data_IF_280210477605
#
_entry.id   IF_280210477605
#
_cell.length_a   1.000
_cell.length_b   1.000
_cell.length_c   1.000
_cell.angle_alpha   90.00
_cell.angle_beta   90.00
_cell.angle_gamma   90.00
#
_symmetry.space_group_name_H-M   'P 1'
#
loop_
_entity.id
_entity.type
_entity.pdbx_description
1 polymer ?
#
# COMPACT_ATOMS: atom_id res chain seq x y z
N UNK A 1 -11.63 -39.46 -11.62
CA UNK A 1 -11.61 -40.30 -10.73
C UNK A 1 -10.11 -40.98 -10.89
N UNK A 2 -9.21 -40.23 -10.98
CA UNK A 2 -7.96 -40.34 -10.99
C UNK A 2 -7.06 -40.22 -9.66
N UNK A 3 -7.52 -39.51 -9.02
CA UNK A 3 -6.98 -39.02 -7.54
C UNK A 3 -6.97 -40.17 -6.30
N UNK A 4 -7.39 -41.34 -6.28
CA UNK A 4 -7.57 -42.01 -5.09
C UNK A 4 -6.43 -42.60 -5.14
N UNK A 5 -5.74 -43.33 -6.15
CA UNK A 5 -4.74 -44.26 -6.32
C UNK A 5 -3.16 -43.82 -6.25
N UNK A 6 -2.92 -42.82 -6.49
CA UNK A 6 -1.27 -42.60 -5.70
C UNK A 6 -1.49 -42.50 -3.90
N UNK A 7 -0.43 -43.11 -3.63
CA UNK A 7 -0.32 -43.07 -2.26
C UNK A 7 0.41 -41.82 -1.50
N UNK A 8 -0.46 -41.05 -1.79
CA UNK A 8 0.34 -38.92 -1.78
C UNK A 8 0.79 -39.26 0.16
N UNK A 9 -0.11 -39.69 0.92
CA UNK A 9 0.50 -39.64 2.21
C UNK A 9 1.54 -40.65 2.60
N UNK A 10 1.85 -41.52 1.48
CA UNK A 10 3.37 -42.62 2.20
C UNK A 10 3.90 -41.72 0.64
N UNK A 11 3.97 -41.15 0.10
CA UNK A 11 5.28 -39.85 -0.60
C UNK A 11 5.40 -38.70 0.47
N UNK A 12 4.53 -37.63 0.83
CA UNK A 12 4.27 -37.02 1.76
C UNK A 12 5.38 -37.57 2.75
N UNK A 13 5.19 -38.28 3.46
CA UNK A 13 5.59 -39.28 4.93
C UNK A 13 7.41 -39.49 4.49
N UNK A 14 7.68 -40.02 3.40
CA UNK A 14 8.46 -40.35 2.73
C UNK A 14 9.68 -39.21 2.24
N UNK A 15 8.87 -38.46 1.57
CA UNK A 15 9.48 -37.03 1.48
C UNK A 15 9.82 -36.02 2.67
N UNK A 16 9.64 -36.31 3.61
CA UNK A 16 9.16 -35.17 5.16
C UNK A 16 10.87 -35.73 5.92
N UNK A 17 10.74 -37.61 5.87
CA UNK A 17 11.70 -37.88 6.67
C UNK A 17 12.77 -37.69 5.73
N UNK A 18 12.39 -37.61 4.44
CA UNK A 18 14.29 -37.83 3.59
C UNK A 18 15.14 -36.26 3.82
N UNK A 19 14.14 -35.08 4.14
CA UNK A 19 14.17 -34.11 4.12
C UNK A 19 14.53 -33.84 5.78
N UNK A 20 14.44 -34.39 6.70
CA UNK A 20 14.75 -34.63 8.10
C UNK A 20 13.18 -33.81 8.77
N UNK A 21 12.41 -33.52 8.33
CA UNK A 21 11.48 -32.99 8.50
C UNK A 21 10.16 -33.57 9.12
N UNK A 22 9.64 -33.47 10.61
CA UNK A 22 9.02 -34.14 11.28
C UNK A 22 7.37 -34.94 10.37
N UNK A 23 7.09 -35.96 10.51
CA UNK A 23 6.17 -36.20 9.71
C UNK A 23 4.36 -35.29 9.99
N UNK A 24 4.36 -34.50 8.90
CA UNK A 24 3.52 -33.24 8.76
C UNK A 24 1.89 -33.68 8.96
N UNK A 25 1.98 -34.93 8.80
CA UNK A 25 0.69 -35.86 8.93
C UNK A 25 -0.08 -35.75 10.55
N UNK A 26 1.25 -36.40 11.25
CA UNK A 26 0.92 -36.90 12.33
C UNK A 26 1.12 -35.52 13.43
N UNK A 27 2.09 -34.25 12.55
CA UNK A 27 1.75 -32.81 13.46
C UNK A 27 0.31 -32.26 13.34
N UNK A 28 -0.24 -32.72 12.17
CA UNK A 28 -1.24 -32.15 12.01
C UNK A 28 -2.64 -32.73 12.88
N UNK A 29 -2.52 -34.34 12.42
CA UNK A 29 -3.12 -34.84 14.05
C UNK A 29 -2.98 -34.48 14.81
N UNK A 30 -1.91 -33.78 15.78
CA UNK A 30 -1.88 -33.50 17.19
C UNK A 30 -2.58 -32.44 17.23
N UNK A 31 -2.40 -31.28 16.31
CA UNK A 31 -3.13 -29.75 16.00
C UNK A 31 -3.78 -29.67 16.77
N UNK A 32 -4.61 -30.75 15.50
CA UNK A 32 -6.40 -30.46 15.69
C UNK A 32 -7.09 -31.42 17.01
N UNK A 33 -5.62 -31.81 17.92
CA UNK A 33 -6.84 -32.61 19.49
C UNK A 33 -6.14 -31.15 20.43
N UNK A 34 -5.47 -30.17 19.41
CA UNK A 34 -5.53 -28.93 20.78
C UNK A 34 -6.97 -27.76 21.10
N UNK A 35 -7.41 -27.94 19.88
CA UNK A 35 -8.62 -27.36 19.29
C UNK A 35 -10.18 -28.38 20.29
N UNK A 36 -10.98 -27.81 20.44
CA UNK A 36 -12.35 -28.17 20.79
C UNK A 36 -12.64 -28.39 19.48
N UNK A 37 -13.83 -29.41 19.74
CA UNK A 37 -14.52 -30.17 18.32
C UNK A 37 -15.13 -28.81 18.16
N UNK A 38 -15.38 -27.91 16.74
CA UNK A 38 -15.95 -27.35 16.23
C UNK A 38 -16.34 -27.75 14.79
N UNK A 39 -17.63 -27.49 14.68
CA UNK A 39 -18.61 -27.99 13.09
C UNK A 39 -17.78 -27.55 11.84
N UNK A 40 -16.43 -26.45 12.20
CA UNK A 40 -15.85 -26.06 11.24
C UNK A 40 -14.51 -26.57 11.49
N UNK A 41 -13.67 -27.47 11.21
CA UNK A 41 -12.67 -28.30 11.25
C UNK A 41 -11.39 -27.18 11.19
N UNK A 42 -11.09 -26.17 10.02
CA UNK A 42 -10.56 -24.64 9.79
C UNK A 42 -11.19 -24.30 8.32
N UNK A 43 -11.19 -22.67 8.49
CA UNK A 43 -11.89 -22.18 7.76
C UNK A 43 -10.76 -22.74 6.46
N UNK A 44 -11.20 -22.87 5.34
CA UNK A 44 -9.91 -23.20 4.14
C UNK A 44 -9.84 -21.53 3.39
N UNK A 45 -10.28 -20.80 3.85
CA UNK A 45 -10.66 -19.23 3.57
C UNK A 45 -8.79 -18.64 4.40
N UNK A 46 -9.47 -19.25 5.75
CA UNK A 46 -7.76 -18.65 6.56
C UNK A 46 -6.72 -19.69 6.41
N UNK A 47 -6.62 -20.64 5.24
CA UNK A 47 -5.51 -21.63 5.27
C UNK A 47 -5.06 -20.66 3.76
N UNK A 48 -5.90 -20.46 3.23
CA UNK A 48 -5.54 -19.39 1.67
C UNK A 48 -5.12 -18.13 2.03
N UNK A 49 -5.42 -17.63 3.55
CA UNK A 49 -4.94 -16.38 3.45
C UNK A 49 -3.52 -16.40 4.30
N UNK A 50 -3.78 -17.35 5.06
CA UNK A 50 -2.07 -17.79 5.56
C UNK A 50 -1.12 -17.93 4.22
N UNK A 51 -1.18 -19.24 3.48
CA UNK A 51 -0.61 -19.29 2.46
C UNK A 51 -0.19 -17.61 1.56
N UNK A 52 -1.07 -17.21 0.81
CA UNK A 52 -0.92 -16.00 0.45
C UNK A 52 0.26 -14.84 1.29
N UNK A 53 -0.41 -14.72 2.33
CA UNK A 53 0.28 -13.94 4.09
C UNK A 53 1.98 -14.46 3.61
N UNK A 54 2.54 -16.21 3.96
CA UNK A 54 3.51 -16.06 3.85
C UNK A 54 4.43 -16.20 2.37
N UNK A 55 3.60 -16.35 1.64
CA UNK A 55 4.53 -15.85 0.05
C UNK A 55 5.02 -14.75 0.23
N UNK A 56 3.78 -13.89 0.33
CA UNK A 56 4.09 -12.51 0.14
C UNK A 56 5.73 -12.29 1.42
N UNK A 57 5.42 -12.96 2.57
CA UNK A 57 6.64 -12.81 3.32
C UNK A 57 8.34 -12.91 2.80
N UNK A 58 7.92 -14.04 1.86
CA UNK A 58 9.27 -14.75 0.91
C UNK A 58 9.84 -13.26 -0.03
N UNK A 59 8.83 -12.48 -0.58
CA UNK A 59 9.28 -11.35 -1.49
C UNK A 59 9.68 -10.49 -0.55
N UNK A 60 9.00 -10.17 0.49
CA UNK A 60 9.72 -9.25 1.54
C UNK A 60 10.87 -9.51 1.89
N UNK A 61 11.23 -10.82 2.41
CA UNK A 61 12.49 -11.15 2.56
C UNK A 61 13.90 -10.71 1.66
N UNK A 62 13.59 -10.78 0.61
CA UNK A 62 14.38 -10.55 -0.83
C UNK A 62 14.29 -9.12 -0.81
N UNK A 63 13.25 -8.35 -0.97
CA UNK A 63 12.95 -7.21 -1.71
C UNK A 63 13.48 -6.09 -0.80
N UNK A 64 13.18 -6.37 0.69
CA UNK A 64 13.48 -5.21 1.88
C UNK A 64 14.91 -5.06 2.38
N UNK A 65 15.56 -6.58 2.74
CA UNK A 65 16.65 -6.44 2.90
C UNK A 65 18.20 -6.14 2.20
N UNK A 66 17.74 -6.39 1.25
CA UNK A 66 18.96 -6.28 0.05
C UNK A 66 18.88 -4.37 -0.59
N UNK A 67 17.73 -4.15 -0.10
CA UNK A 67 17.33 -2.76 -0.50
C UNK A 67 17.33 -1.58 0.15
N UNK A 68 18.13 -1.44 1.18
CA UNK A 68 17.64 -0.40 3.06
C UNK A 68 18.07 1.23 2.00
N UNK A 69 18.16 1.28 0.88
CA UNK A 69 18.78 2.82 0.96
C UNK A 69 17.08 3.59 0.31
N UNK A 70 16.21 2.60 0.04
CA UNK A 70 15.15 3.01 -0.42
C UNK A 70 14.22 3.79 0.61
N UNK A 71 12.85 3.95 0.13
CA UNK A 71 12.31 4.53 1.24
C UNK A 71 11.20 3.63 0.99
N UNK A 72 11.42 3.05 2.59
CA UNK A 72 9.93 2.44 2.48
C UNK A 72 8.68 2.69 3.22
N UNK A 73 7.75 1.56 3.53
CA UNK A 73 6.26 2.24 4.21
C UNK A 73 6.90 2.19 5.85
N UNK A 74 6.03 2.77 6.82
CA UNK A 74 5.92 3.39 7.96
C UNK A 74 6.77 2.01 8.84
N UNK A 75 6.07 1.06 8.59
CA UNK A 75 6.15 -0.59 9.10
C UNK A 75 7.36 -1.31 8.94
N UNK A 76 8.00 -1.15 7.83
CA UNK A 76 9.38 -1.87 7.41
C UNK A 76 10.14 -0.85 8.12
N UNK A 77 10.23 0.11 7.73
CA UNK A 77 11.12 1.54 8.60
C UNK A 77 11.36 1.21 10.17
N UNK A 78 10.49 0.92 10.77
CA UNK A 78 10.28 0.63 12.21
C UNK A 78 10.61 -1.10 12.72
N UNK A 79 9.83 -1.68 11.60
CA UNK A 79 10.21 -3.45 12.22
C UNK A 79 11.67 -4.05 11.88
N UNK A 80 12.36 -3.15 11.18
CA UNK A 80 13.84 -3.43 10.58
C UNK A 80 15.33 -3.00 11.07
N UNK A 81 14.14 -1.84 11.83
CA UNK A 81 15.80 -0.78 12.46
C UNK A 81 15.63 -1.85 14.12
N UNK A 82 17.30 -2.21 14.07
CA UNK A 82 17.39 -2.74 16.18
C UNK A 82 17.06 -1.73 17.19
N UNK A 83 17.52 -0.17 16.62
CA UNK A 83 16.80 0.44 17.41
C UNK A 83 15.90 1.16 17.85
N UNK A 84 14.88 0.55 17.17
CA UNK A 84 12.92 0.70 17.46
C UNK A 84 12.22 -0.06 18.09
N UNK A 85 11.74 0.11 18.98
CA UNK A 85 10.92 -0.53 20.00
C UNK A 85 10.52 -1.32 19.45
N UNK A 86 9.81 -1.38 18.32
CA UNK A 86 9.04 -2.34 16.75
C UNK A 86 9.87 -3.00 16.62
N UNK A 87 11.07 -3.03 16.61
CA UNK A 87 11.96 -4.35 15.78
C UNK A 87 11.64 -5.78 16.06
N UNK A 88 11.72 -6.70 15.14
CA UNK A 88 11.59 -7.77 15.01
C UNK A 88 13.05 -8.96 14.59
N UNK A 89 13.33 -9.29 15.62
CA UNK A 89 14.58 -10.58 15.33
C UNK A 89 14.30 -11.30 14.18
N UNK A 90 15.39 -11.51 13.13
CA UNK A 90 15.16 -12.05 11.56
C UNK A 90 16.10 -13.57 11.57
N UNK A 91 16.35 -14.03 13.03
CA UNK A 91 17.60 -14.78 12.66
C UNK A 91 17.08 -16.21 12.22
N UNK A 92 15.34 -17.22 12.61
CA UNK A 92 15.03 -18.10 12.09
C UNK A 92 13.78 -17.73 11.14
N UNK A 93 13.46 -16.72 11.05
CA UNK A 93 12.28 -16.67 10.40
C UNK A 93 12.61 -16.71 8.52
N UNK A 94 11.66 -17.22 8.51
CA UNK A 94 11.92 -17.98 6.77
C UNK A 94 10.85 -16.98 5.92
N UNK A 95 10.09 -16.05 6.24
CA UNK A 95 8.71 -15.61 5.99
C UNK A 95 8.81 -14.05 6.59
N UNK A 96 10.07 -12.65 6.31
CA UNK A 96 9.00 -11.44 6.79
C UNK A 96 7.95 -10.61 6.50
N UNK A 97 6.52 -11.02 7.37
CA UNK A 97 5.31 -10.05 7.41
C UNK A 97 5.51 -9.22 8.08
N UNK A 98 4.22 -8.18 7.67
CA UNK A 98 3.87 -7.10 8.64
C UNK A 98 3.32 -7.93 9.78
N UNK A 99 3.62 -7.68 11.17
CA UNK A 99 3.22 -7.71 12.72
C UNK A 99 3.59 -6.69 13.22
N UNK A 100 4.01 -5.23 12.92
CA UNK A 100 3.65 -4.27 13.67
C UNK A 100 3.06 -3.03 12.77
N UNK A 101 2.59 -1.94 13.51
CA UNK A 101 2.22 -0.84 13.06
C UNK A 101 0.80 -1.22 11.87
N UNK A 102 -0.07 -2.00 12.08
CA UNK A 102 -1.11 -2.62 11.62
C UNK A 102 -2.07 -1.97 12.15
N UNK A 103 -2.11 -0.89 12.23
CA UNK A 103 -3.12 -0.03 12.73
C UNK A 103 -3.34 1.00 10.79
N UNK A 104 -3.93 0.58 10.45
CA UNK A 104 -4.22 1.55 9.25
C UNK A 104 -5.94 1.44 9.41
N UNK A 105 -5.93 3.00 8.86
CA UNK A 105 -7.47 3.57 8.19
C UNK A 105 -7.91 3.79 7.02
N UNK A 106 -8.98 3.20 6.64
CA UNK A 106 -9.94 3.16 5.93
C UNK A 106 -10.61 4.38 5.20
N UNK A 107 -10.77 4.88 4.00
CA UNK A 107 -11.50 5.86 4.07
C UNK A 107 -12.62 5.28 2.96
N UNK A 108 -13.98 5.09 3.68
CA UNK A 108 -14.62 4.72 3.06
C UNK A 108 -15.91 5.82 2.82
N UNK A 109 -16.83 5.22 1.63
CA UNK A 109 -18.42 5.45 1.49
C UNK A 109 -19.27 4.54 1.89
N UNK A 110 -20.69 4.96 2.26
CA UNK A 110 -21.83 4.00 3.42
C UNK A 110 -21.76 3.54 1.89
N UNK A 111 -22.04 3.87 0.56
CA UNK A 111 -22.72 2.96 -0.46
C UNK A 111 -21.57 2.45 -1.10
N UNK A 112 -20.26 2.30 -1.11
CA UNK A 112 -19.61 1.68 -2.08
C UNK A 112 -18.68 0.73 -0.81
N UNK A 113 -18.29 -0.29 -1.34
CA UNK A 113 -17.81 -1.86 -0.67
C UNK A 113 -16.65 -1.36 -1.09
N UNK A 114 -15.39 -0.18 -1.04
CA UNK A 114 -14.39 0.05 -1.64
C UNK A 114 -13.81 1.02 -0.16
N UNK A 115 -11.91 0.24 -0.05
CA UNK A 115 -11.82 0.84 1.24
C UNK A 115 -10.27 1.60 1.00
N UNK A 116 -9.79 2.10 0.22
CA UNK A 116 -8.84 3.08 0.59
C UNK A 116 -7.97 3.04 1.49
N UNK A 117 -6.94 2.13 2.24
CA UNK A 117 -5.69 2.73 2.66
C UNK A 117 -5.54 3.61 3.16
N UNK A 118 -5.25 3.66 4.50
CA UNK A 118 -4.14 4.96 4.65
C UNK A 118 -3.59 4.90 6.08
N UNK A 119 -1.88 4.66 5.22
CA UNK A 119 -1.32 3.74 6.55
C UNK A 119 -0.79 5.05 7.50
N UNK A 120 -0.15 5.17 9.20
CA UNK A 120 -0.14 6.03 10.16
C UNK A 120 1.03 6.76 9.70
N UNK A 121 1.32 6.92 8.49
CA UNK A 121 2.60 7.74 8.34
C UNK A 121 1.84 8.83 6.89
N UNK A 122 0.73 8.31 6.53
CA UNK A 122 -0.33 8.59 5.46
C UNK A 122 0.00 8.50 3.89
N UNK A 123 0.77 6.90 3.98
CA UNK A 123 0.93 6.34 3.19
C UNK A 123 -0.65 6.05 2.28
N UNK A 124 -0.12 5.84 1.21
CA UNK A 124 -2.22 5.59 0.56
C UNK A 124 -2.34 4.55 -0.17
N UNK A 125 -2.52 3.56 0.05
CA UNK A 125 -2.99 2.22 -1.01
C UNK A 125 -4.56 2.22 -1.70
N UNK A 126 -4.52 2.88 -3.02
CA UNK A 126 -5.56 3.25 -2.95
C UNK A 126 -6.81 2.01 -4.07
N UNK A 127 -6.28 0.84 -4.30
CA UNK A 127 -6.50 -0.38 -4.57
C UNK A 127 -6.46 -1.60 -3.62
N UNK A 128 -7.56 -2.38 -3.81
CA UNK A 128 -7.71 -3.64 -2.50
C UNK A 128 -6.06 -4.61 -3.26
N UNK A 129 -5.55 -4.77 -2.35
CA UNK A 129 -4.09 -5.49 -2.27
C UNK A 129 -3.08 -5.10 -3.60
N UNK A 130 -3.33 -3.80 -3.31
CA UNK A 130 -2.75 -3.05 -4.49
C UNK A 130 -1.33 -2.16 -4.20
N UNK A 131 -0.68 -1.52 -5.39
CA UNK A 131 0.37 -0.55 -4.73
C UNK A 131 0.21 0.69 -3.87
N UNK A 132 1.02 1.44 -3.76
CA UNK A 132 0.68 2.47 -2.99
C UNK A 132 1.37 4.24 -3.66
N UNK A 133 0.54 4.67 -2.88
CA UNK A 133 1.01 6.69 -3.48
C UNK A 133 1.38 7.11 -2.09
N UNK A 134 2.91 7.47 -2.21
CA UNK A 134 3.61 8.31 -0.74
C UNK A 134 3.62 9.45 -1.17
N UNK A 135 3.61 10.58 -0.53
CA UNK A 135 3.94 12.04 -0.31
C UNK A 135 4.91 12.71 0.10
N UNK A 136 5.71 13.54 -0.57
CA UNK A 136 7.01 14.14 0.45
C UNK A 136 7.28 15.20 -0.31
N UNK A 137 8.15 16.21 0.80
CA UNK A 137 8.60 17.33 0.50
C UNK A 137 9.72 17.45 -0.08
N UNK A 138 10.39 17.79 -1.50
CA UNK A 138 11.81 18.14 -1.43
C UNK A 138 11.98 19.51 -1.26
N UNK A 139 12.92 20.42 -0.66
CA UNK A 139 13.23 21.64 -0.42
C UNK A 139 14.10 21.96 -0.96
N UNK A 140 13.42 23.44 -1.81
CA UNK A 140 15.28 23.85 -2.93
C UNK A 140 16.60 24.36 -2.20
N UNK A 141 16.76 23.68 -1.05
CA UNK A 141 18.31 23.40 -0.53
C UNK A 141 18.79 22.23 -0.40
N UNK A 142 17.41 20.92 -0.86
CA UNK A 142 17.89 19.46 -1.00
C UNK A 142 17.93 18.67 0.00
N UNK A 143 16.86 19.48 1.22
CA UNK A 143 16.14 18.66 2.53
C UNK A 143 15.03 17.81 2.19
N UNK A 144 14.97 16.90 2.64
CA UNK A 144 13.47 15.56 2.49
C UNK A 144 12.87 16.24 4.15
N UNK A 145 11.56 15.81 3.33
CA UNK A 145 11.09 15.42 4.43
C UNK A 145 10.40 14.22 4.07
N UNK A 146 10.45 13.28 4.42
CA UNK A 146 9.58 11.65 3.87
C UNK A 146 8.97 11.11 5.20
N UNK A 147 7.43 11.12 5.45
CA UNK A 147 6.34 10.72 6.54
C UNK A 147 7.12 9.36 7.55
N UNK A 148 7.24 8.09 6.45
CA UNK A 148 7.44 7.10 7.13
C UNK A 148 8.94 7.17 7.92
N UNK A 149 9.48 7.55 7.71
CA UNK A 149 10.69 7.91 8.68
C UNK A 149 10.91 8.76 9.78
N UNK A 150 9.16 9.69 10.01
CA UNK A 150 9.58 10.52 11.14
C UNK A 150 9.08 9.98 12.38
N UNK A 151 9.18 10.34 13.43
CA UNK A 151 8.71 9.87 14.54
C UNK A 151 7.40 9.89 15.39
N UNK A 152 7.03 11.36 14.76
CA UNK A 152 5.95 11.92 15.24
C UNK A 152 4.61 12.07 13.73
N UNK A 153 4.09 12.14 13.90
CA UNK A 153 2.80 12.08 12.56
C UNK A 153 1.63 12.50 12.91
N UNK A 154 0.73 12.97 12.97
CA UNK A 154 -0.66 13.51 13.67
C UNK A 154 -1.53 12.66 12.41
N UNK A 155 -2.28 12.06 13.25
CA UNK A 155 -3.47 11.43 12.28
C UNK A 155 -4.67 11.03 12.56
N UNK A 156 -5.94 11.50 12.08
CA UNK A 156 -7.05 11.65 12.51
C UNK A 156 -8.07 11.33 11.23
N UNK A 157 -9.03 11.36 11.99
CA UNK A 157 -10.70 10.95 10.71
C UNK A 157 -11.43 12.48 11.02
N UNK A 158 -11.83 12.74 10.16
CA UNK A 158 -12.48 13.62 9.92
C UNK A 158 -14.35 13.40 9.46
N UNK A 159 -15.18 13.73 9.56
CA UNK A 159 -16.97 13.45 9.15
C UNK A 159 -17.46 13.95 8.57
N UNK A 160 -16.81 15.32 8.59
CA UNK A 160 -17.59 16.28 7.69
C UNK A 160 -17.26 16.74 6.43
N UNK A 161 -17.57 17.45 5.31
CA UNK A 161 -18.53 16.47 4.57
C UNK A 161 -18.52 15.48 4.38
N UNK A 162 -17.39 15.08 4.17
CA UNK A 162 -17.27 13.36 4.14
C UNK A 162 -16.47 12.59 5.06
N UNK A 163 -16.55 11.38 5.20
CA UNK A 163 -15.48 10.75 6.21
C UNK A 163 -14.17 11.08 5.29
N UNK A 164 -12.87 11.83 5.84
CA UNK A 164 -11.92 11.92 5.68
C UNK A 164 -10.23 11.26 6.40
N UNK A 165 -9.42 10.59 6.13
CA UNK A 165 -8.44 10.24 6.51
C UNK A 165 -7.12 11.56 6.48
N UNK A 166 -7.13 12.39 7.63
CA UNK A 166 -6.46 13.42 7.36
C UNK A 166 -4.92 13.13 8.00
N UNK A 167 -3.78 13.56 7.69
CA UNK A 167 -2.44 13.24 8.16
C UNK A 167 -1.50 14.84 7.91
N UNK A 168 -0.94 14.65 9.05
CA UNK A 168 -0.32 15.93 9.28
C UNK A 168 1.04 15.85 9.25
N UNK A 169 2.33 16.14 8.61
CA UNK A 169 3.82 15.65 9.23
C UNK A 169 4.49 17.28 9.23
N UNK A 170 5.23 17.15 9.75
CA UNK A 170 6.14 18.33 9.75
C UNK A 170 7.84 17.77 10.17
N UNK A 171 8.31 18.61 9.95
CA UNK A 171 10.02 18.28 9.72
C UNK A 171 11.17 19.63 9.46
N UNK A 172 11.90 19.95 10.28
CA UNK A 172 12.92 20.98 9.55
C UNK A 172 12.30 22.34 8.97
N UNK A 173 11.04 22.84 9.56
CA UNK A 173 10.06 23.77 8.77
C UNK A 173 9.51 23.72 7.24
N UNK A 174 9.36 22.17 7.28
CA UNK A 174 9.07 21.48 6.18
C UNK A 174 7.72 21.21 6.70
N UNK A 175 6.23 21.48 6.16
CA UNK A 175 4.94 20.56 6.39
C UNK A 175 4.37 20.41 5.69
N UNK A 176 3.61 18.84 5.55
CA UNK A 176 2.40 18.58 4.55
C UNK A 176 1.52 17.64 5.06
N UNK A 177 0.47 18.06 4.42
CA UNK A 177 -0.88 17.56 5.14
C UNK A 177 -1.56 16.99 4.43
N UNK A 178 -1.93 15.67 4.21
CA UNK A 178 -3.37 14.56 3.33
C UNK A 178 -4.02 14.84 3.79
N UNK A 179 -5.40 14.91 2.79
CA UNK A 179 -6.78 14.61 2.95
C UNK A 179 -7.21 13.37 2.04
N UNK A 180 -7.57 12.06 2.68
CA UNK A 180 -7.89 10.90 2.10
C UNK A 180 -9.31 10.77 2.13
N UNK A 181 -9.99 10.69 0.55
CA UNK A 181 -11.67 10.89 0.69
C UNK A 181 -12.08 9.42 -0.25
N UNK A 182 -13.46 8.48 -0.10
CA UNK A 182 -13.55 8.05 -1.12
C UNK A 182 -14.60 8.70 -1.63
N UNK A 183 -14.72 9.28 -2.78
CA UNK A 183 -15.82 10.24 -3.73
C UNK A 183 -16.33 9.37 -5.03
N UNK A 184 -17.53 9.54 -5.57
CA UNK A 184 -18.11 9.17 -6.31
C UNK A 184 -17.96 10.52 -7.87
N UNK A 185 -17.96 9.80 -8.66
CA UNK A 185 -18.05 10.73 -10.06
C UNK A 185 -19.86 10.32 -10.54
N UNK A 186 -19.80 10.82 -12.15
CA UNK A 186 -20.83 9.84 -12.94
C UNK A 186 -20.25 9.02 -13.15
N UNK A 187 -18.96 8.55 -13.46
CA UNK A 187 -18.55 7.77 -14.35
C UNK A 187 -17.84 6.00 -13.27
N UNK A 188 -16.77 6.73 -12.25
CA UNK A 188 -16.70 5.32 -11.57
C UNK A 188 -16.41 6.52 -10.06
N UNK A 189 -16.43 5.32 -9.05
CA UNK A 189 -15.81 5.82 -7.74
C UNK A 189 -14.45 6.31 -7.94
N UNK A 190 -13.92 7.20 -6.70
CA UNK A 190 -12.17 7.51 -7.04
C UNK A 190 -11.74 7.49 -5.67
N UNK A 191 -10.93 7.20 -5.41
CA UNK A 191 -10.35 7.33 -4.38
C UNK A 191 -9.49 9.29 -4.39
N UNK A 192 -9.79 9.88 -3.40
CA UNK A 192 -9.32 11.26 -3.72
C UNK A 192 -8.17 11.59 -2.89
N UNK A 193 -7.12 12.57 -2.90
CA UNK A 193 -5.97 12.67 -1.91
C UNK A 193 -5.70 14.06 -2.16
N UNK A 194 -5.97 14.88 -1.49
CA UNK A 194 -6.08 16.45 -1.41
C UNK A 194 -4.47 16.40 -0.60
N UNK A 195 -3.23 17.31 -0.82
CA UNK A 195 -2.07 17.58 -0.30
C UNK A 195 -2.11 18.92 -0.10
N UNK A 196 -1.56 19.80 0.81
CA UNK A 196 -0.81 20.92 1.14
C UNK A 196 0.23 21.05 2.06
N UNK A 197 1.34 21.58 1.22
CA UNK A 197 2.64 21.82 1.98
C UNK A 197 2.63 23.05 1.88
N UNK A 198 3.87 23.35 2.99
CA UNK A 198 4.66 24.62 3.03
C UNK A 198 5.86 24.42 3.21
N UNK A 199 7.03 25.30 2.80
CA UNK A 199 8.47 25.36 2.98
C UNK A 199 8.73 26.52 3.30
N UNK A 200 9.74 27.24 3.91
CA UNK A 200 10.08 27.92 4.13
C UNK A 200 10.82 28.58 3.13
N UNK A 201 10.96 27.89 2.02
CA UNK A 201 12.60 28.06 0.80
C UNK A 201 11.80 28.00 -0.19
N UNK A 202 10.70 27.17 -0.64
CA UNK A 202 9.87 26.83 -1.57
C UNK A 202 10.57 24.96 -1.70
N UNK A 203 10.19 24.52 -2.89
CA UNK A 203 10.12 23.12 -3.58
C UNK A 203 9.73 22.31 -4.35
N UNK A 204 9.64 21.32 -3.89
CA UNK A 204 8.97 20.36 -4.79
C UNK A 204 7.71 19.53 -3.89
N UNK A 205 6.80 19.45 -3.78
CA UNK A 205 5.26 18.73 -3.64
C UNK A 205 5.81 17.23 -4.26
N UNK A 206 6.31 15.86 -3.77
CA UNK A 206 6.50 14.79 -4.88
C UNK A 206 5.09 13.76 -4.23
N UNK A 207 4.64 13.43 -5.49
CA UNK A 207 3.95 12.06 -5.50
C UNK A 207 4.48 11.06 -6.20
N UNK A 208 5.30 10.34 -5.35
CA UNK A 208 5.56 9.21 -6.05
C UNK A 208 4.87 7.41 -5.95
N UNK A 209 5.39 7.08 -6.53
CA UNK A 209 4.40 5.56 -6.67
C UNK A 209 5.21 4.56 -6.41
N UNK A 210 4.70 3.62 -5.30
CA UNK A 210 5.53 3.08 -4.56
C UNK A 210 5.31 1.50 -4.84
N UNK A 211 5.87 0.32 -4.97
CA UNK A 211 5.84 -0.91 -5.42
C UNK A 211 5.33 -1.96 -3.97
N UNK A 212 4.93 -1.50 -3.19
CA UNK A 212 4.52 -2.13 -2.01
C UNK A 212 3.24 -1.21 -1.23
N UNK A 213 2.63 -1.71 -0.24
CA UNK A 213 1.35 -1.44 0.41
C UNK A 213 1.83 -1.54 1.86
N UNK A 214 0.86 -1.38 2.80
CA UNK A 214 0.94 -1.49 4.58
C UNK A 214 1.25 -3.24 4.80
N UNK A 215 0.98 -3.81 3.92
CA UNK A 215 0.93 -5.29 3.93
C UNK A 215 2.33 -5.97 3.70
N UNK A 216 3.23 -5.52 2.44
CA UNK A 216 4.19 -6.10 2.16
C UNK A 216 4.07 -5.57 0.40
N UNK A 217 5.75 -5.92 -0.28
CA UNK A 217 5.81 -5.70 -1.78
C UNK A 217 4.57 -5.86 -2.09
N UNK A 218 4.29 -4.91 -3.44
CA UNK A 218 2.99 -5.04 -4.67
C UNK A 218 3.75 -4.90 -5.82
N UNK A 219 3.28 -5.67 -6.54
CA UNK A 219 4.76 -5.66 -7.78
C UNK A 219 3.84 -4.58 -8.82
N UNK A 220 4.96 -3.73 -9.44
CA UNK A 220 4.44 -2.74 -10.33
C UNK A 220 5.75 -2.86 -11.66
N UNK A 221 5.03 -3.71 -12.71
CA UNK A 221 5.82 -3.93 -13.43
C UNK A 221 6.08 -3.09 -14.63
N UNK A 222 5.50 -2.34 -14.88
CA UNK A 222 5.51 -1.03 -15.26
C UNK A 222 4.84 0.36 -15.54
N UNK A 223 5.71 1.87 -15.29
CA UNK A 223 4.98 2.91 -15.00
C UNK A 223 5.23 3.45 -16.53
N UNK A 224 4.13 4.50 -17.16
CA UNK A 224 4.39 5.51 -18.21
C UNK A 224 3.39 6.56 -17.83
N UNK A 225 3.96 7.70 -18.41
CA UNK A 225 3.23 8.67 -18.22
C UNK A 225 1.76 8.68 -19.56
N UNK A 226 0.90 9.58 -19.50
CA UNK A 226 0.31 9.31 -20.81
C UNK A 226 -0.23 10.89 -21.63
N UNK A 227 -0.70 10.67 -23.15
CA UNK A 227 -0.01 11.67 -24.22
C UNK A 227 -0.12 13.16 -23.07
N UNK A 228 -0.95 13.57 -22.81
CA UNK A 228 -1.08 14.76 -22.17
C UNK A 228 0.21 15.20 -21.03
N UNK A 229 0.62 14.09 -20.57
CA UNK A 229 1.51 13.38 -19.09
C UNK A 229 0.69 14.29 -17.54
N UNK A 230 -0.79 14.07 -17.40
CA UNK A 230 -0.83 14.49 -16.46
C UNK A 230 -1.91 13.41 -15.70
N UNK A 231 -1.21 12.22 -16.42
CA UNK A 231 -1.45 10.88 -16.03
C UNK A 231 -0.44 9.96 -15.90
N UNK A 232 -0.21 9.20 -14.88
CA UNK A 232 0.21 8.02 -14.72
C UNK A 232 -0.18 6.83 -14.34
N UNK A 233 0.24 6.11 -15.45
CA UNK A 233 -0.47 4.97 -15.50
C UNK A 233 0.43 3.72 -14.98
N UNK A 234 -0.24 3.12 -14.28
CA UNK A 234 0.51 2.04 -13.61
C UNK A 234 0.06 0.79 -14.02
N UNK A 235 1.01 -0.13 -14.49
CA UNK A 235 0.64 -1.27 -14.77
C UNK A 235 -0.04 -1.58 -16.33
N UNK A 236 -0.40 -0.21 -16.61
CA UNK A 236 -1.27 -0.05 -18.15
C UNK A 236 -2.76 -0.30 -17.94
N UNK A 237 -3.12 -0.09 -16.59
CA UNK A 237 -4.28 -0.63 -15.59
C UNK A 237 -5.08 0.62 -15.40
N UNK A 238 -3.81 1.00 -14.50
CA UNK A 238 -4.86 2.04 -13.32
C UNK A 238 -4.08 3.45 -13.51
N UNK A 239 -4.75 4.37 -14.11
CA UNK A 239 -4.54 5.61 -13.73
C UNK A 239 -4.43 6.52 -12.70
N UNK A 240 -3.18 7.38 -12.33
CA UNK A 240 -2.93 8.21 -11.29
C UNK A 240 -2.95 9.47 -12.05
N UNK A 241 -4.41 10.45 -11.64
CA UNK A 241 -4.58 11.57 -12.46
C UNK A 241 -4.35 12.76 -11.51
N UNK A 242 -3.48 13.39 -12.11
CA UNK A 242 -3.44 14.58 -11.25
C UNK A 242 -4.41 16.10 -11.44
N UNK A 243 -4.34 16.75 -10.71
CA UNK A 243 -4.83 18.61 -10.81
C UNK A 243 -4.33 19.51 -12.20
N UNK A 244 -3.25 18.81 -11.97
CA UNK A 244 -2.13 19.74 -13.09
C UNK A 244 -0.79 18.79 -13.26
N UNK A 245 -0.40 19.34 -14.87
CA UNK A 245 0.38 18.70 -15.45
C UNK A 245 1.85 18.53 -14.35
N UNK A 246 2.39 17.53 -13.69
CA UNK A 246 3.48 17.62 -13.14
C UNK A 246 5.01 18.72 -14.04
N UNK A 247 5.91 19.18 -13.31
CA UNK A 247 6.77 19.73 -13.96
C UNK A 247 7.92 19.15 -14.33
N UNK A 248 8.17 17.92 -13.79
CA UNK A 248 9.08 16.69 -13.55
C UNK A 248 8.13 15.57 -13.76
N UNK A 249 8.66 14.40 -14.10
CA UNK A 249 8.33 13.30 -13.95
C UNK A 249 9.45 12.45 -13.91
N UNK A 250 9.62 11.43 -12.77
CA UNK A 250 11.45 10.42 -12.64
C UNK A 250 11.06 9.13 -12.57
N UNK A 251 11.32 8.42 -13.07
CA UNK A 251 11.20 7.11 -13.52
C UNK A 251 12.15 6.19 -12.76
N UNK A 252 12.36 5.24 -11.88
CA UNK A 252 13.13 4.06 -11.31
C UNK A 252 12.25 2.80 -11.60
N UNK A 253 13.56 1.88 -12.00
CA UNK A 253 13.83 0.15 -12.01
C UNK A 253 14.34 -0.43 -10.47
N UNK A 254 13.73 -1.90 -10.65
CA UNK A 254 15.23 -2.30 -9.62
C UNK A 254 16.15 -2.40 -9.62
N UNK A 255 17.19 -2.03 -10.68
CA UNK A 255 18.76 -2.15 -10.73
C UNK A 255 19.22 -0.92 -10.71
N UNK A 256 18.48 -0.06 -10.56
CA UNK A 256 18.51 1.51 -10.81
C UNK A 256 18.43 1.72 -9.13
N UNK A 257 17.46 1.48 -8.58
CA UNK A 257 17.59 1.89 -7.13
C UNK A 257 15.96 2.39 -6.91
N UNK A 258 15.73 2.84 -5.92
CA UNK A 258 14.54 4.10 -5.09
C UNK A 258 14.75 5.41 -6.35
N UNK A 259 13.77 5.76 -6.66
CA UNK A 259 13.24 7.07 -7.35
C UNK A 259 13.93 8.65 -6.94
N UNK A 260 13.90 8.19 -5.09
CA UNK A 260 14.11 9.15 -4.37
C UNK A 260 15.99 10.01 -4.76
N UNK A 261 16.69 8.77 -5.30
CA UNK A 261 17.88 8.78 -5.33
C UNK A 261 18.32 9.42 -6.17
N UNK A 262 17.25 9.55 -7.76
CA UNK A 262 17.51 9.73 -9.26
C UNK A 262 16.42 11.23 -9.38
N UNK A 263 16.86 11.96 -8.66
CA UNK A 263 15.57 13.18 -8.82
C UNK A 263 16.10 14.13 -9.28
N UNK A 264 17.76 14.02 -9.61
CA UNK A 264 18.14 14.62 -10.99
C UNK A 264 18.18 13.99 -12.45
N UNK A 265 17.77 13.20 -12.76
CA UNK A 265 17.82 12.25 -14.08
C UNK A 265 16.12 12.84 -14.50
N UNK A 266 15.88 12.86 -15.70
CA UNK A 266 14.47 13.72 -16.14
C UNK A 266 14.57 13.40 -17.89
N UNK A 267 14.38 12.24 -18.30
CA UNK A 267 14.02 12.68 -19.67
C UNK A 267 13.02 11.05 -20.21
N UNK A 268 12.38 10.08 -19.34
CA UNK A 268 12.13 9.09 -19.64
C UNK A 268 10.39 9.42 -19.76
N UNK A 269 9.39 8.54 -20.50
CA UNK A 269 8.18 8.84 -20.30
C UNK A 269 7.43 7.53 -19.99
N UNK A 270 8.88 7.41 -19.04
CA UNK A 270 8.23 5.66 -18.54
C UNK A 270 9.21 4.48 -18.65
N UNK A 271 8.77 3.55 -17.91
CA UNK A 271 10.07 2.61 -17.44
C UNK A 271 9.03 1.16 -17.06
N UNK A 272 10.01 -0.05 -17.71
CA UNK A 272 9.35 -1.28 -17.43
C UNK A 272 10.72 -2.39 -16.40
N UNK A 273 10.00 -2.73 -15.16
CA UNK A 273 11.10 -4.05 -14.69
C UNK A 273 10.28 -5.07 -14.81
N UNK A 274 10.97 -6.37 -15.07
CA UNK A 274 11.17 -7.97 -14.60
C UNK A 274 11.16 -8.29 -13.26
N UNK A 275 11.42 -7.25 -12.50
CA UNK A 275 11.33 -7.64 -11.66
C UNK A 275 9.74 -7.34 -10.52
N UNK A 276 9.36 -6.16 -11.40
CA UNK A 276 8.20 -5.69 -10.96
C UNK A 276 8.45 -4.53 -9.57
N UNK A 277 9.53 -3.98 -9.23
CA UNK A 277 9.60 -3.13 -8.64
C UNK A 277 9.97 -1.81 -8.62
N UNK A 278 9.03 -1.09 -9.76
CA UNK A 278 9.35 0.13 -10.99
C UNK A 278 8.64 1.21 -9.79
N UNK A 279 9.43 2.30 -9.39
CA UNK A 279 9.20 3.56 -9.00
C UNK A 279 8.71 4.34 -9.83
N UNK A 280 8.28 5.89 -9.15
CA UNK A 280 8.23 6.87 -9.53
C UNK A 280 7.45 8.48 -9.04
N UNK A 281 8.03 9.12 -9.43
CA UNK A 281 8.27 10.46 -8.64
C UNK A 281 7.74 11.77 -9.75
N UNK A 282 6.30 11.99 -9.59
CA UNK A 282 6.12 13.05 -10.27
C UNK A 282 5.96 14.61 -9.06
N UNK A 283 6.91 15.48 -10.08
CA UNK A 283 7.41 16.41 -8.74
C UNK A 283 5.97 17.99 -9.47
N UNK A 284 5.86 18.70 -8.21
CA UNK A 284 5.45 19.70 -8.05
C UNK A 284 5.57 20.78 -7.67
N UNK A 285 6.21 22.00 -8.58
CA UNK A 285 7.17 23.19 -7.87
C UNK A 285 6.06 23.84 -6.80
N UNK A 286 6.48 24.30 -5.49
CA UNK A 286 6.29 25.83 -4.87
C UNK A 286 6.97 26.52 -4.51
N UNK A 287 6.48 28.00 -4.44
CA UNK A 287 7.72 29.14 -4.31
C UNK A 287 7.86 29.40 -3.13
N UNK A 288 8.68 29.71 -2.77
CA UNK A 288 9.39 30.25 -1.38
C UNK A 288 8.09 30.88 -0.42
N UNK A 289 8.14 30.43 0.37
CA UNK A 289 6.62 31.25 1.73
C UNK A 289 5.50 31.07 1.00
N UNK A 290 4.99 30.24 -0.29
CA UNK A 290 3.58 29.96 -0.45
C UNK A 290 3.04 28.78 -0.22
N UNK A 291 1.67 28.43 0.35
CA UNK A 291 1.59 27.05 0.13
C UNK A 291 1.26 26.16 -0.89
N UNK A 292 1.85 24.71 -0.95
CA UNK A 292 1.27 24.37 -2.23
C UNK A 292 0.48 23.01 -2.07
N UNK A 293 -0.27 23.10 -3.19
CA UNK A 293 -1.84 22.36 -2.66
C UNK A 293 -1.86 21.34 -4.16
N UNK A 294 -2.44 20.28 -4.20
CA UNK A 294 -2.37 19.31 -5.07
C UNK A 294 -3.74 18.43 -5.14
N UNK A 295 -4.73 18.46 -5.73
CA UNK A 295 -5.51 16.97 -5.65
C UNK A 295 -4.89 15.84 -6.99
N UNK A 296 -4.87 14.70 -6.25
CA UNK A 296 -4.87 13.45 -6.64
C UNK A 296 -6.13 12.28 -7.20
N UNK A 297 -6.27 11.80 -8.21
CA UNK A 297 -7.19 11.04 -8.15
C UNK A 297 -7.09 9.53 -8.50
N UNK A 298 -7.85 8.42 -7.96
CA UNK A 298 -7.48 7.36 -8.73
C UNK A 298 -8.89 6.36 -9.03
N UNK A 299 -9.12 6.14 -10.10
CA UNK A 299 -10.24 5.66 -10.34
C UNK A 299 -10.25 4.76 -10.01
N UNK A 300 -11.29 3.63 -8.71
CA UNK A 300 -11.64 2.43 -8.38
C UNK A 300 -12.61 1.18 -9.21
N UNK A 301 -12.81 1.31 -10.41
CA UNK A 301 -13.78 0.83 -11.58
C UNK A 301 -13.27 -0.41 -11.43
N UNK A 302 -11.64 -0.78 -11.31
CA UNK A 302 -11.69 -2.29 -11.43
C UNK A 302 -11.50 -2.95 -10.23
N UNK A 303 -11.80 -2.49 -9.19
CA UNK A 303 -11.83 -2.97 -7.26
C UNK A 303 -13.54 -2.77 -7.21
N UNK A 304 -14.48 -2.33 -8.09
CA UNK A 304 -15.83 -2.58 -7.84
C UNK A 304 -16.18 -4.19 -8.31
N UNK A 305 -16.85 -4.78 -7.47
CA UNK A 305 -17.51 -5.96 -7.69
C UNK A 305 -18.36 -5.87 -8.58
N UNK A 306 -18.49 -7.09 -9.85
CA UNK A 306 -19.09 -6.50 -11.32
C UNK A 306 -20.40 -6.93 -10.98
N UNK A 307 -21.16 -7.32 -9.46
CA UNK A 307 -22.80 -7.46 -9.51
C UNK A 307 -23.39 -6.88 -8.30
N UNK A 308 -22.61 -5.93 -8.01
CA UNK A 308 -23.23 -4.91 -6.76
C UNK A 308 -23.78 -3.45 -6.63
N UNK A 309 -23.54 -3.00 -8.63
CA UNK A 309 -24.43 -1.81 -8.66
C UNK A 309 -25.45 -1.15 -9.24
N UNK A 310 -26.22 -1.91 -8.68
CA UNK A 310 -27.87 -1.55 -8.69
C UNK A 310 -28.19 -0.05 -8.43
N UNK A 311 -27.75 1.35 -8.84
CA UNK A 311 -28.10 2.61 -8.23
C UNK A 311 -29.44 2.09 -7.82
N UNK A 312 -29.26 2.26 -6.33
CA UNK A 312 -30.47 2.16 -5.70
C UNK A 312 -31.19 3.58 -5.04
N UNK A 313 -32.01 4.37 -6.03
CA UNK A 313 -32.12 5.24 -5.88
C UNK A 313 -33.34 5.38 -4.57
N UNK A 314 -33.69 4.65 -4.00
CA UNK A 314 -34.15 4.88 -2.76
C UNK A 314 -34.00 5.19 -2.07
N UNK A 315 -34.11 6.22 -1.53
CA UNK A 315 -34.21 7.46 -0.37
C UNK A 315 -34.37 6.68 0.56
N UNK A 316 -33.27 6.86 1.71
CA UNK A 316 -33.28 5.90 3.09
C UNK A 316 -34.70 6.09 3.83
N UNK A 317 -36.01 5.73 4.20
CA UNK A 317 -36.63 5.54 4.98
C UNK A 317 -36.34 5.73 6.00
N UNK A 318 -35.90 6.17 6.76
CA UNK A 318 -35.54 6.12 8.70
C UNK A 318 -37.08 5.50 9.24
N UNK A 319 -36.84 4.33 9.64
CA UNK A 319 -37.67 3.59 10.33
C UNK A 319 -37.27 4.19 12.19
N UNK A 320 -38.02 4.99 12.72
CA UNK A 320 -37.85 5.29 13.90
C UNK A 320 -37.74 4.15 14.83
N UNK A 321 -38.82 2.50 14.63
CA UNK A 321 -38.73 1.78 15.92
C UNK A 321 -37.66 0.74 16.36
N UNK A 322 -36.29 0.94 16.21
CA UNK A 322 -34.93 -0.01 16.36
C UNK A 322 -34.70 0.36 17.82
N UNK A 323 -35.28 1.02 18.64
CA UNK A 323 -34.86 1.33 19.94
C UNK A 323 -36.11 1.47 20.92
N UNK A 324 -36.35 0.23 21.78
CA UNK A 324 -36.68 -0.40 22.81
C UNK A 324 -36.68 -1.59 22.67
#
# INVERSE_FOLDING_TARGET
MLRRWLPWRFLVKRAARAHGIVDPLAILARLRRFTQPSEVQEPIELLRAGIVFHARGLINTKAIQHNLDWVWPYWVERQFNPDDPSFIPRAFSFTHVNLTHRNWTAAGHPDLPLYPLVDPRGLVTPLHDGWSIDLWLLSSKGGLLLPSKLEEVSQKLVFSPNLAVKTDSSANGMKISTNVTLETSDEAPYAKINASCHCAEGGWLVVSIRPYNPEGVQFIEKIFCDEDSRRLIVNGKTPVEFDRIPEKTIFSDYDSGDVVNQLGYSDSKGVTCNVGMVTAAALFPFQKGEKGSLEIRVPLKEDLPEKTFVRTTAAYRTSPESWK
#
